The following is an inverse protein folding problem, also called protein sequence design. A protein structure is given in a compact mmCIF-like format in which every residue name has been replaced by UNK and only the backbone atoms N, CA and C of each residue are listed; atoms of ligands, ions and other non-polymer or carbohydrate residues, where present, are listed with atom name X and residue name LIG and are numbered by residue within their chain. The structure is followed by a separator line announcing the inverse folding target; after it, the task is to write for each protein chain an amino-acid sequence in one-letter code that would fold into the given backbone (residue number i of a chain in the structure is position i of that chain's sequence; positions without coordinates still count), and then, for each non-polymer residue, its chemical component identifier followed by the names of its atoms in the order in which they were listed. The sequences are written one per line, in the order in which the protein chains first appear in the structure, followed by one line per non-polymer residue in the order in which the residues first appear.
data_IF_256927827959
#
_entry.id   IF_256927827959
#
_cell.length_a   1.000
_cell.length_b   1.000
_cell.length_c   1.000
_cell.angle_alpha   90.00
_cell.angle_beta   90.00
_cell.angle_gamma   90.00
#
_symmetry.space_group_name_H-M   'P 1'
#
loop_
_entity.id
_entity.type
_entity.pdbx_description
1 polymer ?
#
# COMPACT_ATOMS: atom_id res chain seq x y z
N UNK A 1 3.63 -1.25 16.70
CA UNK A 1 2.25 -0.67 15.93
C UNK A 1 2.18 -1.77 14.48
N UNK A 2 2.94 -0.97 13.55
CA UNK A 2 2.95 -1.71 12.36
C UNK A 2 2.89 -2.89 11.93
N UNK A 3 3.76 -3.88 12.58
CA UNK A 3 3.80 -5.32 12.60
C UNK A 3 2.21 -6.23 13.14
N UNK A 4 2.12 -5.40 14.30
CA UNK A 4 0.89 -5.84 15.12
C UNK A 4 -0.53 -5.79 13.86
N UNK A 5 -0.64 -4.55 13.34
CA UNK A 5 -1.61 -4.18 12.13
C UNK A 5 -1.33 -4.99 10.88
N UNK A 6 -0.08 -5.20 10.26
CA UNK A 6 0.18 -5.91 9.36
C UNK A 6 -0.15 -7.70 9.50
N UNK A 7 -0.08 -8.32 10.92
CA UNK A 7 -0.14 -9.45 11.07
C UNK A 7 -1.52 -10.02 11.23
N UNK A 8 -2.60 -8.38 11.95
CA UNK A 8 -4.25 -8.83 12.24
C UNK A 8 -4.75 -8.97 10.71
N UNK A 9 -3.95 -7.94 9.84
CA UNK A 9 -4.55 -8.00 8.43
C UNK A 9 -4.16 -9.50 7.62
N UNK A 10 -2.95 -9.84 7.98
CA UNK A 10 -2.69 -11.04 7.36
C UNK A 10 -4.07 -12.28 7.49
N UNK A 11 -3.79 -12.28 9.19
CA UNK A 11 -4.97 -13.18 9.63
C UNK A 11 -6.25 -13.18 8.93
N UNK A 12 -6.78 -11.77 8.95
CA UNK A 12 -7.96 -11.64 8.87
C UNK A 12 -8.28 -12.18 7.11
N UNK A 13 -7.44 -11.75 6.51
CA UNK A 13 -7.58 -11.93 5.01
C UNK A 13 -7.27 -13.47 5.22
N UNK A 14 -6.69 -14.16 5.62
CA UNK A 14 -6.43 -15.84 5.56
C UNK A 14 -7.04 -16.62 6.36
N UNK A 15 -7.87 -15.78 7.56
CA UNK A 15 -8.43 -16.82 8.28
C UNK A 15 -9.89 -16.62 8.18
N UNK A 16 -10.45 -15.67 7.58
CA UNK A 16 -11.96 -14.69 7.93
C UNK A 16 -12.45 -15.07 6.43
N UNK A 17 -14.23 -15.76 6.64
CA UNK A 17 -14.69 -15.77 5.77
C UNK A 17 -15.01 -13.98 4.61
N UNK A 18 -15.11 -12.88 5.57
CA UNK A 18 -15.29 -11.67 5.24
C UNK A 18 -13.86 -11.43 4.80
N UNK A 19 -12.45 -11.83 4.66
CA UNK A 19 -11.45 -11.65 4.05
C UNK A 19 -11.20 -12.28 2.93
N UNK A 20 -11.85 -13.47 3.09
CA UNK A 20 -12.31 -14.48 1.20
C UNK A 20 -13.20 -13.99 0.59
N UNK A 21 -13.97 -13.12 1.11
CA UNK A 21 -15.43 -12.21 0.19
C UNK A 21 -14.90 -10.73 -0.24
N UNK A 22 -14.12 -10.35 0.29
CA UNK A 22 -12.94 -9.56 -0.02
C UNK A 22 -12.12 -9.50 -1.03
N UNK A 23 -11.18 -10.54 -0.82
CA UNK A 23 -10.30 -11.07 -2.33
C UNK A 23 -11.60 -11.42 -3.23
N UNK A 24 -12.28 -12.47 -3.24
CA UNK A 24 -13.11 -12.90 -4.49
C UNK A 24 -13.92 -11.50 -4.98
N UNK A 25 -14.14 -10.83 -4.16
CA UNK A 25 -15.08 -9.40 -5.08
C UNK A 25 -14.15 -8.26 -5.88
N UNK A 26 -12.98 -8.23 -5.02
CA UNK A 26 -11.88 -7.76 -6.08
C UNK A 26 -11.26 -8.74 -7.12
N UNK A 27 -11.45 -9.81 -7.05
CA UNK A 27 -11.19 -11.19 -8.34
C UNK A 27 -12.42 -10.75 -9.54
N UNK A 28 -13.18 -11.14 -9.14
CA UNK A 28 -14.43 -10.82 -9.69
C UNK A 28 -15.96 -10.37 -9.32
N UNK A 29 -16.56 -9.34 -9.37
CA UNK A 29 -17.71 -9.01 -9.05
C UNK A 29 -18.76 -9.86 -9.21
N UNK A 30 -18.87 -9.77 -10.45
CA UNK A 30 -19.92 -10.50 -11.00
C UNK A 30 -19.87 -11.83 -10.52
N UNK A 31 -18.87 -12.49 -10.70
CA UNK A 31 -18.87 -13.80 -9.99
C UNK A 31 -19.67 -14.28 -8.75
N UNK A 32 -18.85 -12.73 -7.95
CA UNK A 32 -19.09 -12.88 -6.21
C UNK A 32 -20.77 -12.30 -6.31
N UNK A 33 -21.48 -12.19 -6.72
CA UNK A 33 -23.23 -11.65 -6.97
C UNK A 33 -24.00 -13.02 -6.88
N UNK A 34 -23.11 -13.61 -7.89
CA UNK A 34 -23.74 -14.89 -8.26
C UNK A 34 -23.75 -15.76 -6.88
N UNK A 35 -22.44 -15.98 -6.69
CA UNK A 35 -22.66 -16.61 -4.92
C UNK A 35 -23.07 -16.38 -4.32
N UNK A 36 -24.15 -15.24 -3.81
CA UNK A 36 -24.54 -14.52 -2.89
C UNK A 36 -24.11 -13.76 -2.35
N UNK A 37 -22.60 -13.10 -2.42
CA UNK A 37 -21.90 -11.95 -1.70
C UNK A 37 -22.62 -10.57 -1.94
N UNK A 38 -22.73 -9.27 -1.40
CA UNK A 38 -23.07 -8.56 -1.67
C UNK A 38 -22.03 -7.63 -1.72
N UNK A 39 -21.76 -7.32 -3.16
CA UNK A 39 -20.84 -6.31 -3.44
C UNK A 39 -20.73 -5.69 -2.95
N UNK A 40 -21.75 -4.30 -2.85
CA UNK A 40 -22.50 -3.20 -2.43
C UNK A 40 -21.93 -3.15 -0.78
N UNK A 41 -22.04 -4.20 -0.09
CA UNK A 41 -21.64 -4.10 1.46
C UNK A 41 -20.05 -4.14 1.26
N UNK A 42 -19.59 -4.83 0.33
CA UNK A 42 -17.90 -5.17 0.38
C UNK A 42 -17.29 -3.93 0.39
N UNK A 43 -17.65 -3.40 -0.35
CA UNK A 43 -17.15 -2.52 -1.07
C UNK A 43 -17.44 -1.00 -0.23
N UNK A 44 -17.87 -1.14 0.45
CA UNK A 44 -18.05 -0.10 1.91
C UNK A 44 -17.63 -0.22 3.02
N UNK A 45 -17.38 -1.54 3.26
CA UNK A 45 -16.82 -1.99 3.91
C UNK A 45 -15.07 -2.14 3.87
N UNK A 46 -14.72 -2.37 2.34
CA UNK A 46 -13.07 -2.37 2.23
C UNK A 46 -13.05 -0.56 2.22
N UNK A 47 -13.70 0.54 1.92
CA UNK A 47 -13.17 1.66 2.31
C UNK A 47 -13.34 2.49 3.21
N UNK A 48 -13.69 1.32 4.20
CA UNK A 48 -13.67 1.91 5.70
C UNK A 48 -12.81 1.54 6.43
N UNK A 49 -12.40 0.14 5.90
CA UNK A 49 -11.25 -0.48 6.77
C UNK A 49 -9.82 0.01 5.97
N UNK A 50 -10.06 0.72 4.53
CA UNK A 50 -8.70 1.15 4.41
C UNK A 50 -8.15 2.45 4.75
N UNK A 51 -9.64 2.95 5.26
CA UNK A 51 -9.63 4.54 5.78
C UNK A 51 -9.05 4.39 7.33
N UNK A 52 -9.61 3.35 7.76
CA UNK A 52 -9.81 3.49 9.48
C UNK A 52 -8.00 3.39 9.28
N UNK A 53 -7.23 2.46 8.30
CA UNK A 53 -6.08 1.80 8.28
C UNK A 53 -4.53 3.31 8.01
N UNK A 54 -5.59 4.05 6.76
CA UNK A 54 -4.63 4.98 6.75
C UNK A 54 -4.17 6.19 7.27
N UNK A 55 -5.63 6.48 8.32
CA UNK A 55 -5.84 7.10 9.43
C UNK A 55 -4.90 6.57 10.53
N UNK A 56 -5.18 5.43 10.50
CA UNK A 56 -4.00 4.93 11.80
C UNK A 56 -2.65 5.11 11.32
N UNK A 57 -1.74 5.01 10.25
CA UNK A 57 -0.83 5.18 9.61
C UNK A 57 -0.70 6.82 9.71
N UNK A 58 -1.09 7.23 9.12
CA UNK A 58 -0.98 9.01 9.59
C UNK A 58 -1.04 9.76 10.72
N UNK A 59 -2.03 9.60 11.73
CA UNK A 59 -1.95 9.55 13.41
C UNK A 59 -0.60 9.16 14.14
N UNK A 60 0.12 7.67 13.55
CA UNK A 60 1.30 7.44 13.88
C UNK A 60 2.77 8.24 13.67
N UNK A 61 2.59 8.56 12.34
CA UNK A 61 3.30 9.57 11.93
C UNK A 61 3.53 10.97 12.34
N UNK A 62 2.68 11.71 12.33
CA UNK A 62 2.34 13.07 12.87
C UNK A 62 2.65 13.09 14.63
N UNK A 63 1.88 11.81 15.20
CA UNK A 63 2.48 12.03 16.89
C UNK A 63 3.54 11.57 17.17
N UNK A 64 4.15 10.08 16.38
CA UNK A 64 5.19 10.24 16.76
C UNK A 64 6.54 10.83 16.05
N UNK A 65 6.40 11.07 15.04
CA UNK A 65 7.83 11.51 14.00
C UNK A 65 7.58 13.03 13.51
N UNK A 66 7.04 13.49 13.30
CA UNK A 66 6.90 15.21 12.89
C UNK A 66 6.62 16.05 14.07
N UNK A 67 5.34 15.32 14.99
CA UNK A 67 4.80 16.05 16.66
C UNK A 67 4.29 17.45 15.63
N UNK A 68 4.18 17.91 14.61
CA UNK A 68 3.63 19.08 13.72
C UNK A 68 2.92 18.49 12.54
N UNK A 69 1.73 18.98 12.28
CA UNK A 69 1.93 19.05 10.72
C UNK A 69 2.62 19.52 10.06
N UNK A 70 3.12 18.68 8.27
CA UNK A 70 4.07 19.57 7.77
C UNK A 70 3.56 19.63 6.52
N UNK A 71 3.15 20.89 5.87
CA UNK A 71 2.10 21.17 4.57
C UNK A 71 3.03 19.72 3.19
N UNK A 72 2.72 19.46 2.62
CA UNK A 72 2.44 18.43 1.58
C UNK A 72 3.15 16.61 2.18
N UNK A 73 3.23 16.70 3.12
CA UNK A 73 3.63 14.79 3.65
C UNK A 73 2.48 14.06 3.09
N UNK A 74 1.65 13.93 2.81
CA UNK A 74 0.39 13.23 2.48
C UNK A 74 1.06 12.84 0.65
N UNK A 75 1.62 13.51 -0.19
CA UNK A 75 1.79 13.74 -1.65
C UNK A 75 2.52 12.08 -1.69
N UNK A 76 3.65 11.68 -1.46
CA UNK A 76 4.29 10.84 -1.19
C UNK A 76 3.96 8.88 -0.86
N UNK A 77 3.20 9.16 0.31
CA UNK A 77 3.11 7.96 0.79
C UNK A 77 1.98 7.52 -0.14
N UNK A 78 0.95 7.74 -0.89
CA UNK A 78 -0.08 7.63 -2.01
C UNK A 78 0.80 6.75 -3.00
N UNK A 79 1.71 7.54 -3.46
CA UNK A 79 2.44 6.32 -4.75
C UNK A 79 3.20 5.68 -3.79
N UNK A 80 3.78 5.24 -3.02
CA UNK A 80 4.54 4.39 -2.23
C UNK A 80 3.58 3.03 -2.02
N UNK A 81 2.73 3.72 -1.41
CA UNK A 81 1.46 2.30 -1.34
C UNK A 81 1.01 1.88 -2.61
N UNK A 82 0.72 2.73 -3.81
CA UNK A 82 0.23 2.58 -5.02
C UNK A 82 1.57 0.78 -5.86
N UNK A 83 2.92 1.63 -5.38
CA UNK A 83 3.96 0.79 -5.95
C UNK A 83 4.05 -0.58 -5.33
N UNK A 84 4.04 -0.09 -3.80
CA UNK A 84 4.16 -1.49 -2.61
C UNK A 84 2.94 -2.74 -3.26
N UNK A 85 1.38 -2.14 -3.03
CA UNK A 85 0.54 -3.08 -3.43
C UNK A 85 0.46 -3.40 -4.86
N UNK A 86 1.33 -3.00 -5.80
CA UNK A 86 1.28 -3.37 -7.04
C UNK A 86 2.56 -4.93 -7.22
N UNK A 87 3.84 -4.42 -6.37
CA UNK A 87 4.55 -5.80 -6.35
C UNK A 87 4.32 -6.35 -5.27
N UNK A 88 3.26 -6.37 -4.56
CA UNK A 88 2.98 -7.07 -3.65
C UNK A 88 1.25 -8.54 -4.52
N UNK A 89 1.20 -7.91 -5.15
CA UNK A 89 0.41 -8.74 -6.20
C UNK A 89 -1.10 -9.47 -5.48
N UNK A 90 -1.31 -8.82 -4.66
CA UNK A 90 -2.30 -9.58 -3.50
C UNK A 90 -1.55 -10.67 -2.95
N UNK A 91 -0.36 -10.91 -2.54
CA UNK A 91 0.14 -11.35 -1.57
C UNK A 91 0.36 -10.88 -0.35
N UNK A 92 -0.45 -10.56 1.06
CA UNK A 92 0.06 -10.12 2.22
C UNK A 92 1.14 -10.52 2.87
N UNK A 93 1.26 -11.52 2.77
CA UNK A 93 2.98 -11.80 3.16
C UNK A 93 3.83 -11.03 2.64
N UNK A 94 3.96 -10.64 1.25
CA UNK A 94 4.93 -9.73 0.29
C UNK A 94 5.15 -7.92 0.89
N UNK A 95 3.92 -7.42 1.06
CA UNK A 95 3.84 -6.48 1.57
C UNK A 95 4.70 -5.71 2.36
N UNK A 96 4.65 -6.51 3.81
CA UNK A 96 5.96 -5.29 4.98
C UNK A 96 6.74 -6.07 4.06
N UNK A 97 7.63 -6.82 3.60
CA UNK A 97 8.82 -7.37 2.65
C UNK A 97 8.77 -6.17 1.74
N UNK A 98 8.39 -5.83 0.91
CA UNK A 98 8.31 -4.90 -0.20
C UNK A 98 8.30 -3.62 0.58
N UNK A 99 7.38 -3.04 1.44
CA UNK A 99 7.39 -1.83 2.01
C UNK A 99 8.75 -1.73 2.96
N UNK A 100 9.39 -2.69 3.24
CA UNK A 100 10.82 -2.12 4.34
C UNK A 100 11.62 -1.86 2.75
N UNK A 101 12.15 -2.56 1.61
CA UNK A 101 12.90 -1.93 0.59
C UNK A 101 12.69 -0.52 0.38
N UNK A 102 11.40 -0.49 -0.21
CA UNK A 102 11.16 1.11 -0.75
C UNK A 102 11.07 1.96 0.64
N UNK A 103 10.83 1.79 1.96
CA UNK A 103 11.25 2.58 2.82
C UNK A 103 13.13 2.63 3.27
N UNK A 104 13.69 1.97 3.43
CA UNK A 104 15.14 1.89 3.16
C UNK A 104 15.56 2.86 1.74
N UNK A 105 14.84 2.44 0.55
CA UNK A 105 14.80 3.74 -0.75
C UNK A 105 14.83 4.78 -0.22
N UNK A 106 13.64 5.35 0.13
CA UNK A 106 13.18 6.45 0.50
C UNK A 106 14.07 7.39 1.54
N UNK A 107 14.32 6.71 2.80
CA UNK A 107 15.40 7.40 3.99
C UNK A 107 16.59 7.33 2.76
N UNK A 108 17.00 6.58 2.44
CA UNK A 108 18.74 7.06 1.67
C UNK A 108 18.40 7.62 0.58
N UNK A 109 17.42 7.98 0.00
CA UNK A 109 17.46 9.00 -0.94
C UNK A 109 17.16 10.60 0.20
N UNK A 110 16.63 10.21 1.01
CA UNK A 110 15.97 11.48 1.93
C UNK A 110 17.22 11.55 2.51
N UNK A 111 18.26 11.07 2.65
CA UNK A 111 19.86 11.47 2.86
C UNK A 111 20.51 11.96 2.27
N UNK A 112 20.46 11.29 0.88
CA UNK A 112 21.37 11.93 -0.02
C UNK A 112 20.93 13.42 -0.57
N UNK A 113 19.08 13.94 -0.05
CA UNK A 113 18.83 15.09 -0.57
C UNK A 113 19.61 16.03 0.40
N UNK A 114 19.28 15.69 1.64
CA UNK A 114 20.16 16.81 2.94
C UNK A 114 21.38 16.88 2.72
N UNK A 115 22.34 16.14 2.12
CA UNK A 115 23.83 15.78 2.04
C UNK A 115 24.46 16.51 1.09
N UNK A 116 23.82 16.17 -0.07
CA UNK A 116 24.02 17.10 -1.47
C UNK A 116 23.39 17.62 -2.33
N UNK A 117 22.36 18.42 -1.72
CA UNK A 117 21.31 19.27 -2.13
C UNK A 117 20.41 18.59 -3.31
N UNK A 118 20.59 17.27 -3.44
CA UNK A 118 20.04 17.01 -4.78
C UNK A 118 18.12 17.21 -4.73
N UNK A 119 17.85 17.86 -5.85
CA UNK A 119 16.72 18.39 -5.84
C UNK A 119 15.63 17.08 -5.78
N UNK A 120 14.38 16.89 -4.88
CA UNK A 120 13.35 15.97 -4.65
C UNK A 120 12.80 14.96 -5.85
N UNK A 121 12.74 15.57 -6.97
CA UNK A 121 12.53 15.61 -8.33
C UNK A 121 12.98 13.90 -8.56
N UNK A 122 13.89 14.20 -8.24
CA UNK A 122 15.36 13.42 -8.09
C UNK A 122 14.83 11.80 -7.97
N UNK A 123 13.91 11.47 -6.42
CA UNK A 123 13.81 10.63 -5.93
C UNK A 123 12.04 9.93 -6.45
N UNK A 124 11.07 11.07 -7.31
CA UNK A 124 10.01 10.71 -7.92
C UNK A 124 9.96 10.27 -9.17
N UNK A 125 11.35 10.70 -10.04
CA UNK A 125 11.82 10.03 -10.82
C UNK A 125 12.01 8.16 -10.38
N UNK A 126 12.82 7.66 -9.88
CA UNK A 126 13.15 6.77 -9.29
C UNK A 126 11.98 5.69 -8.94
N UNK A 127 11.32 6.57 -8.58
CA UNK A 127 9.82 5.70 -7.65
C UNK A 127 9.42 5.44 -9.47
N UNK A 128 8.95 6.62 -9.77
CA UNK A 128 8.56 6.27 -10.99
C UNK A 128 8.45 5.14 -11.65
N UNK A 129 9.95 5.26 -12.04
CA UNK A 129 11.06 3.90 -12.81
C UNK A 129 10.51 3.05 -12.23
N UNK A 130 10.31 2.39 -10.93
CA UNK A 130 10.27 1.51 -10.10
C UNK A 130 9.21 1.21 -10.76
N UNK A 131 8.01 1.96 -10.70
CA UNK A 131 6.06 1.53 -11.21
C UNK A 131 6.50 0.94 -12.12
N UNK A 132 6.67 1.23 -13.71
CA UNK A 132 7.22 1.57 -14.64
C UNK A 132 7.69 0.05 -14.80
N UNK A 133 8.87 -0.41 -14.05
CA UNK A 133 9.90 -1.60 -14.69
C UNK A 133 8.63 -2.72 -13.84
N UNK A 134 7.65 -2.68 -12.50
CA UNK A 134 6.72 -3.49 -12.37
C UNK A 134 5.12 -3.56 -12.94
N UNK A 135 5.21 -2.38 -13.74
CA UNK A 135 4.05 -2.67 -14.72
C UNK A 135 4.78 -3.46 -15.90
N UNK A 136 5.81 -2.84 -16.89
CA UNK A 136 6.31 -3.56 -17.43
C UNK A 136 6.68 -5.19 -17.50
N UNK A 137 6.74 -5.53 -16.00
CA UNK A 137 7.24 -7.01 -15.99
C UNK A 137 5.53 -7.55 -15.86
N UNK A 138 4.61 -7.33 -15.24
CA UNK A 138 3.10 -7.65 -15.59
C UNK A 138 2.63 -7.89 -16.89
N UNK A 139 2.81 -6.87 -17.49
CA UNK A 139 2.42 -6.84 -19.13
C UNK A 139 3.42 -8.06 -20.04
N UNK A 140 4.45 -7.75 -19.67
CA UNK A 140 5.26 -9.35 -20.28
C UNK A 140 5.14 -10.47 -19.37
N UNK A 141 5.15 -10.70 -18.82
CA UNK A 141 4.07 -12.02 -18.33
C UNK A 141 2.62 -12.30 -18.64
N UNK A 142 2.17 -11.62 -19.01
CA UNK A 142 1.17 -11.52 -20.04
C UNK A 142 0.82 -12.18 -21.12
N UNK A 143 1.61 -11.93 -21.45
CA UNK A 143 1.76 -11.92 -22.68
C UNK A 143 2.35 -13.56 -23.13
#
# INVERSE_FOLDING_TARGET
LAVLVAAGIYVYTSRTTGGYELVATGANPRAAEVFGINVKRMFVFSLVLAGALAGLAGSIEVAGVHRRLIEGMQSNFLVLGLIIGLIARGNNLAVPFVAFFIAVLEVGASAMQRTLMIPVEMVFIVEALVLLFVLLSDVVRRR
#
